data_IF_654613372004
#
_entry.id   IF_654613372004
#
_cell.length_a   1.000
_cell.length_b   1.000
_cell.length_c   1.000
_cell.angle_alpha   90.00
_cell.angle_beta   90.00
_cell.angle_gamma   90.00
#
_symmetry.space_group_name_H-M   'P 1'
#
loop_
_entity.id
_entity.type
_entity.pdbx_description
1 polymer ?
#
# COMPACT_ATOMS: atom_id res chain seq x y z
N UNK A 1 -6.73 15.80 -34.50
CA UNK A 1 -5.63 16.98 -34.72
C UNK A 1 -5.11 17.47 -33.06
N UNK A 2 -4.09 16.83 -32.75
CA UNK A 2 -3.96 17.43 -31.20
C UNK A 2 -3.84 19.07 -30.66
N UNK A 3 -4.45 18.98 -29.64
CA UNK A 3 -5.19 20.56 -28.89
C UNK A 3 -3.85 21.13 -28.77
N UNK A 4 -3.05 22.22 -28.79
CA UNK A 4 -1.68 22.87 -28.55
C UNK A 4 -2.18 23.24 -27.10
N UNK A 5 -1.80 23.19 -25.92
CA UNK A 5 -1.93 23.81 -24.52
C UNK A 5 -1.01 25.09 -25.28
N UNK A 6 -1.58 26.10 -24.82
CA UNK A 6 -0.37 27.93 -24.61
C UNK A 6 -0.30 28.06 -22.90
N UNK A 7 0.72 28.73 -22.31
CA UNK A 7 0.95 29.36 -21.39
C UNK A 7 0.63 30.45 -21.47
N UNK A 8 0.69 31.33 -22.09
CA UNK A 8 0.23 32.81 -22.77
C UNK A 8 -0.91 32.97 -22.67
N UNK A 9 -2.27 31.87 -22.69
CA UNK A 9 -3.65 32.03 -22.59
C UNK A 9 -4.09 31.66 -21.09
N UNK A 10 -3.02 31.34 -20.53
CA UNK A 10 -3.41 31.00 -18.58
C UNK A 10 -2.65 32.51 -17.69
N UNK A 11 -3.93 32.94 -17.21
CA UNK A 11 -4.09 34.32 -16.73
C UNK A 11 -3.52 34.09 -14.98
N UNK A 12 -3.40 32.55 -14.76
CA UNK A 12 -2.76 32.34 -13.35
C UNK A 12 -1.94 30.67 -13.47
N UNK A 13 -1.40 30.41 -12.95
CA UNK A 13 -0.67 28.74 -12.90
C UNK A 13 -0.68 28.55 -10.98
N UNK A 14 -1.14 27.31 -11.13
CA UNK A 14 -1.50 26.98 -9.65
C UNK A 14 -0.29 25.54 -10.14
N UNK A 15 0.62 25.60 -8.50
CA UNK A 15 1.55 24.50 -8.25
C UNK A 15 1.32 23.61 -7.39
N UNK A 16 1.16 22.27 -7.56
CA UNK A 16 1.21 21.63 -6.23
C UNK A 16 2.51 21.97 -5.49
N UNK A 17 2.56 21.58 -4.25
CA UNK A 17 3.33 21.70 -3.34
C UNK A 17 4.03 20.50 -3.31
N UNK A 18 3.95 19.32 -2.70
CA UNK A 18 4.51 18.26 -1.87
C UNK A 18 4.97 17.94 -3.76
N UNK A 19 6.25 17.17 -4.20
CA UNK A 19 6.59 16.78 -4.83
C UNK A 19 7.10 17.66 -5.93
N UNK A 20 5.98 18.63 -6.29
CA UNK A 20 6.58 19.59 -7.29
C UNK A 20 6.90 21.09 -7.12
N UNK A 21 6.65 21.54 -6.31
CA UNK A 21 7.50 22.59 -5.65
C UNK A 21 8.50 22.69 -4.78
N UNK A 22 8.08 21.55 -3.41
CA UNK A 22 9.14 21.03 -2.68
C UNK A 22 9.51 19.85 -2.85
N UNK A 23 10.99 19.37 -2.86
CA UNK A 23 11.20 18.16 -4.00
C UNK A 23 12.04 17.65 -2.62
N UNK A 24 11.91 16.32 -2.34
CA UNK A 24 12.19 15.27 -1.55
C UNK A 24 12.84 14.62 -2.03
N UNK A 25 14.38 14.01 -0.59
CA UNK A 25 14.93 13.26 -1.29
C UNK A 25 14.04 11.79 -1.34
N UNK A 26 13.69 10.83 -2.29
CA UNK A 26 12.86 10.24 -2.51
C UNK A 26 13.00 9.23 -1.58
N UNK A 27 14.60 8.69 -1.71
CA UNK A 27 15.10 7.27 -1.13
C UNK A 27 14.70 7.55 0.53
N UNK A 28 15.10 9.01 1.40
CA UNK A 28 14.99 8.66 2.71
C UNK A 28 13.15 9.14 2.56
N UNK A 29 12.67 9.68 1.67
CA UNK A 29 11.21 9.77 2.17
C UNK A 29 10.30 8.21 2.04
N UNK A 30 10.59 7.86 1.10
CA UNK A 30 9.85 6.28 0.81
C UNK A 30 10.35 5.72 2.44
N UNK A 31 11.44 5.39 3.03
CA UNK A 31 12.14 4.79 3.94
C UNK A 31 11.01 5.45 5.34
N UNK A 32 11.43 6.74 5.56
CA UNK A 32 10.19 7.43 6.15
C UNK A 32 8.69 6.61 6.46
N UNK A 33 8.08 6.73 5.43
CA UNK A 33 7.01 6.51 4.82
C UNK A 33 6.28 5.15 5.29
N UNK A 34 7.73 4.36 5.32
CA UNK A 34 7.56 2.62 5.39
C UNK A 34 8.02 2.50 6.87
N UNK A 35 8.72 2.60 7.40
CA UNK A 35 8.94 2.95 8.63
C UNK A 35 7.62 3.52 9.78
N UNK A 36 7.28 4.81 9.47
CA UNK A 36 5.40 4.97 10.11
C UNK A 36 4.53 4.23 9.93
N UNK A 37 4.25 3.44 8.58
CA UNK A 37 3.37 2.57 8.71
C UNK A 37 3.45 1.04 9.51
N UNK A 38 5.20 0.74 9.37
CA UNK A 38 5.25 -0.58 9.49
C UNK A 38 5.13 -0.69 11.36
N UNK A 39 5.50 0.40 12.02
CA UNK A 39 5.69 0.81 13.49
C UNK A 39 4.18 0.64 14.06
N UNK A 40 3.01 1.42 13.30
CA UNK A 40 1.61 1.62 13.79
C UNK A 40 1.13 0.25 13.33
N UNK A 41 1.55 -0.49 12.28
CA UNK A 41 0.92 -2.04 12.29
C UNK A 41 1.44 -3.02 13.16
N UNK A 42 3.02 -2.75 13.22
CA UNK A 42 3.18 -3.30 14.63
C UNK A 42 2.63 -3.39 16.17
N UNK A 43 2.58 -2.18 16.51
CA UNK A 43 2.59 -1.96 17.79
C UNK A 43 0.67 -1.90 17.89
N UNK A 44 -0.03 -0.79 16.99
CA UNK A 44 -1.29 -1.06 17.46
C UNK A 44 -2.23 -1.58 16.70
N UNK A 45 -1.93 -2.89 15.72
CA UNK A 45 -2.68 -3.65 15.56
C UNK A 45 -1.91 -5.15 15.11
N UNK A 46 -1.23 -5.19 15.85
CA UNK A 46 -0.61 -6.49 16.56
C UNK A 46 -0.06 -7.39 14.97
N UNK A 47 0.68 -6.60 14.20
CA UNK A 47 1.28 -7.45 12.96
C UNK A 47 3.00 -7.90 13.82
N UNK A 48 3.34 -9.07 12.83
CA UNK A 48 4.74 -9.34 12.89
C UNK A 48 5.99 -8.44 13.40
N UNK A 49 6.61 -8.44 13.98
CA UNK A 49 8.01 -7.67 14.24
C UNK A 49 9.09 -7.50 13.15
N UNK A 50 9.27 -9.09 11.99
CA UNK A 50 9.64 -9.02 10.72
C UNK A 50 9.52 -7.41 10.03
N UNK A 51 8.23 -7.22 10.13
CA UNK A 51 7.87 -5.70 9.11
C UNK A 51 9.08 -4.57 9.69
N UNK A 52 9.73 -4.57 10.61
CA UNK A 52 10.39 -3.24 11.53
C UNK A 52 12.22 -4.03 10.95
N UNK A 53 12.65 -5.12 10.12
CA UNK A 53 13.87 -5.79 9.61
C UNK A 53 13.99 -5.68 8.55
N UNK A 54 13.62 -4.73 7.48
CA UNK A 54 13.64 -4.82 5.88
C UNK A 54 15.07 -4.53 5.69
N UNK A 55 15.46 -4.82 4.81
CA UNK A 55 16.73 -4.69 3.92
C UNK A 55 17.10 -3.57 2.62
N UNK A 56 17.61 -2.74 2.44
CA UNK A 56 17.69 -2.30 1.38
C UNK A 56 17.39 -3.14 -0.22
N UNK A 57 17.59 -4.61 -0.34
CA UNK A 57 17.47 -4.83 -1.20
C UNK A 57 15.86 -5.57 -1.25
N UNK A 58 15.30 -5.10 -0.35
CA UNK A 58 13.60 -5.43 -0.13
C UNK A 58 13.01 -4.34 -0.91
N UNK A 59 13.77 -3.30 -1.37
CA UNK A 59 13.18 -2.17 -1.70
C UNK A 59 13.11 -1.79 -3.21
N UNK A 60 13.74 -2.86 -3.83
CA UNK A 60 13.98 -2.69 -5.43
C UNK A 60 12.61 -3.06 -6.52
N UNK A 61 12.19 -3.86 -5.54
CA UNK A 61 10.46 -3.84 -6.05
C UNK A 61 9.19 -3.18 -6.43
N UNK A 62 9.89 -1.54 -5.49
CA UNK A 62 8.61 -0.50 -5.57
C UNK A 62 9.07 0.43 -6.81
N UNK A 63 8.11 0.38 -7.77
CA UNK A 63 8.52 1.19 -8.85
C UNK A 63 7.38 1.95 -8.89
N UNK A 64 6.97 3.39 -9.77
CA UNK A 64 6.01 4.04 -9.77
C UNK A 64 5.35 3.55 -11.51
N UNK A 65 3.75 3.40 -10.62
CA UNK A 65 2.93 2.90 -11.92
C UNK A 65 2.61 1.49 -11.60
N UNK A 66 2.54 0.55 -10.26
CA UNK A 66 2.32 -0.66 -9.98
C UNK A 66 1.17 -1.15 -9.67
N UNK A 67 -0.16 -1.49 -9.96
CA UNK A 67 -1.48 -1.94 -9.26
C UNK A 67 -1.12 -2.65 -8.64
N UNK A 68 -2.25 -2.89 -7.17
CA UNK A 68 -1.54 -4.03 -6.84
C UNK A 68 -3.42 -5.15 -6.72
N UNK A 69 -3.16 -5.76 -6.92
CA UNK A 69 -4.04 -7.26 -6.81
C UNK A 69 -4.48 -7.68 -5.69
N UNK A 70 -5.33 -7.15 -4.94
CA UNK A 70 -5.68 -7.31 -3.69
C UNK A 70 -6.50 -9.01 -3.41
N UNK A 71 -7.22 -9.28 -4.54
CA UNK A 71 -7.21 -10.84 -4.29
C UNK A 71 -6.27 -11.42 -4.33
N UNK A 72 -5.26 -11.48 -5.63
CA UNK A 72 -3.89 -12.78 -5.45
C UNK A 72 -3.01 -12.01 -4.51
N UNK A 73 -2.84 -10.91 -3.71
CA UNK A 73 -1.66 -9.95 -2.98
C UNK A 73 -0.80 -9.75 -4.22
N UNK A 74 -0.96 -9.59 -5.48
CA UNK A 74 0.38 -9.49 -6.22
C UNK A 74 0.51 -8.29 -7.11
N UNK A 75 1.42 -7.95 -7.15
CA UNK A 75 2.01 -6.38 -7.81
C UNK A 75 1.85 -6.45 -9.11
N UNK A 76 1.34 -6.02 -10.22
CA UNK A 76 1.02 -5.98 -11.48
C UNK A 76 1.60 -4.33 -12.09
N UNK A 77 2.25 -4.51 -13.19
CA UNK A 77 2.37 -3.78 -14.56
C UNK A 77 1.78 -3.32 -15.32
N UNK A 78 0.65 -2.72 -15.43
CA UNK A 78 0.04 -2.75 -16.82
C UNK A 78 0.18 -1.84 -17.64
N UNK A 79 -0.30 -2.09 -18.93
CA UNK A 79 0.57 -0.97 -20.19
C UNK A 79 -0.90 -0.21 -20.45
N UNK A 80 -0.87 0.63 -20.86
CA UNK A 80 -1.93 1.89 -21.27
C UNK A 80 -3.34 1.33 -21.65
N UNK A 81 -2.78 0.43 -22.14
CA UNK A 81 -4.59 -0.67 -22.74
C UNK A 81 -5.13 -1.24 -22.02
N UNK A 82 -4.33 -1.67 -20.22
CA UNK A 82 -4.59 -2.61 -19.29
C UNK A 82 -3.68 -3.83 -19.60
N UNK A 83 -3.22 -3.90 -20.96
CA UNK A 83 -2.61 -5.53 -20.85
C UNK A 83 -1.49 -5.74 -19.98
N UNK A 84 -1.60 -6.83 -18.96
CA UNK A 84 -0.12 -7.10 -18.16
C UNK A 84 0.61 -7.05 -18.60
N UNK A 85 1.64 -6.33 -18.64
CA UNK A 85 3.48 -6.14 -19.31
C UNK A 85 3.92 -7.03 -18.17
N UNK A 86 3.90 -7.31 -16.93
CA UNK A 86 4.54 -7.95 -15.91
C UNK A 86 4.16 -8.29 -14.32
N UNK A 87 3.77 -9.66 -14.01
CA UNK A 87 3.34 -9.83 -12.48
C UNK A 87 4.82 -9.80 -11.78
N UNK A 88 4.69 -9.28 -10.95
CA UNK A 88 5.27 -8.78 -9.63
C UNK A 88 5.81 -10.56 -8.69
N UNK A 89 6.50 -9.87 -7.29
CA UNK A 89 6.42 -11.18 -7.08
C UNK A 89 5.43 -10.84 -5.78
N UNK A 90 4.86 -12.17 -5.72
CA UNK A 90 3.63 -12.67 -4.85
C UNK A 90 3.68 -12.30 -3.11
N UNK A 91 3.13 -11.27 -2.59
CA UNK A 91 2.91 -10.77 -1.47
C UNK A 91 2.76 -11.81 0.04
N UNK A 92 1.54 -13.19 -0.89
CA UNK A 92 1.22 -13.67 0.27
C UNK A 92 1.70 -14.95 0.29
N UNK A 93 2.20 -15.49 1.08
CA UNK A 93 1.60 -17.30 1.45
C UNK A 93 0.50 -16.49 2.30
N UNK A 94 -1.21 -17.58 1.85
CA UNK A 94 -2.48 -16.95 2.32
C UNK A 94 -1.95 -16.37 3.87
N UNK A 95 -2.72 -14.88 3.83
CA UNK A 95 -3.48 -14.47 5.31
C UNK A 95 -3.60 -15.78 6.48
N UNK A 96 -2.67 -15.58 7.38
CA UNK A 96 -2.88 -16.75 8.62
C UNK A 96 -3.74 -17.16 9.34
N UNK A 97 -4.52 -16.25 9.43
CA UNK A 97 -5.43 -15.24 10.35
C UNK A 97 -6.85 -14.50 10.21
N UNK A 98 -7.15 -14.25 9.02
CA UNK A 98 -8.32 -13.86 8.40
C UNK A 98 -9.14 -15.10 8.19
N UNK A 99 -9.51 -15.77 9.27
CA UNK A 99 -10.99 -16.81 9.20
C UNK A 99 -12.44 -15.44 8.49
N UNK A 100 -12.29 -14.56 7.95
CA UNK A 100 -13.36 -14.54 7.10
C UNK A 100 -13.25 -14.33 5.92
N UNK A 101 -14.35 -15.05 5.53
CA UNK A 101 -14.13 -15.65 3.95
C UNK A 101 -14.21 -14.52 3.25
N UNK A 102 -13.24 -14.45 1.46
CA UNK A 102 -12.84 -13.43 0.70
C UNK A 102 -13.99 -12.57 0.64
N UNK A 103 -15.44 -12.91 0.61
CA UNK A 103 -15.89 -11.64 -0.14
C UNK A 103 -16.27 -10.90 1.11
N UNK A 104 -16.22 -10.96 2.19
CA UNK A 104 -16.44 -10.31 3.64
C UNK A 104 -15.56 -8.99 3.44
N UNK A 105 -14.02 -9.51 3.47
CA UNK A 105 -12.70 -8.04 3.58
C UNK A 105 -12.90 -7.18 2.18
N UNK A 106 -13.29 -7.63 1.30
CA UNK A 106 -13.74 -7.03 -0.02
C UNK A 106 -14.65 -5.58 0.17
N UNK A 107 -16.16 -6.19 0.93
CA UNK A 107 -16.67 -5.52 1.07
C UNK A 107 -17.00 -4.57 2.14
N UNK A 108 -16.00 -4.82 3.15
CA UNK A 108 -15.56 -3.85 4.35
C UNK A 108 -14.59 -2.75 3.55
N UNK A 109 -13.83 -3.05 2.44
CA UNK A 109 -13.20 -1.88 1.85
C UNK A 109 -14.03 -1.12 0.95
N UNK A 110 -14.62 -1.90 0.43
CA UNK A 110 -15.24 -0.97 -0.81
C UNK A 110 -16.56 0.21 -0.05
N UNK A 111 -16.72 -0.88 1.38
CA UNK A 111 -18.13 0.29 2.53
C UNK A 111 -17.03 1.17 3.17
N UNK A 112 -15.98 1.41 3.05
CA UNK A 112 -15.69 2.77 3.95
C UNK A 112 -14.82 2.34 5.44
N UNK A 113 -15.38 1.24 5.94
CA UNK A 113 -15.09 1.17 7.90
C UNK A 113 -14.71 -0.15 7.57
N UNK A 114 -13.23 -0.70 7.26
CA UNK A 114 -12.72 -1.78 8.16
C UNK A 114 -11.91 -1.59 9.43
N UNK A 115 -13.03 -1.22 9.97
CA UNK A 115 -12.81 -1.94 11.59
C UNK A 115 -12.19 -3.38 11.45
N UNK A 116 -10.74 -3.89 11.63
CA UNK A 116 -10.71 -5.39 11.78
C UNK A 116 -11.57 -5.51 13.24
N UNK A 117 -12.22 -6.30 13.32
CA UNK A 117 -12.48 -6.67 14.58
C UNK A 117 -11.46 -7.74 14.66
N UNK A 118 -10.76 -7.65 15.31
CA UNK A 118 -9.22 -9.11 15.82
C UNK A 118 -10.37 -9.35 16.93
N UNK A 119 -11.04 -10.53 16.68
CA UNK A 119 -11.35 -11.72 17.43
C UNK A 119 -10.25 -12.15 18.82
N UNK A 120 -9.65 -11.30 19.90
CA UNK A 120 -9.09 -12.12 20.63
C UNK A 120 -9.50 -13.23 20.68
N UNK A 121 -8.83 -14.67 20.96
CA UNK A 121 -8.95 -15.23 22.10
C UNK A 121 -8.89 -15.38 22.97
N UNK A 122 -10.12 -15.71 24.34
CA UNK A 122 -10.56 -15.74 25.32
C UNK A 122 -9.29 -16.36 25.80
N UNK A 123 -9.14 -15.82 27.14
CA UNK A 123 -7.53 -16.23 27.56
C UNK A 123 -8.21 -17.85 28.67
N UNK A 124 -7.78 -18.95 28.09
CA UNK A 124 -8.62 -20.18 29.09
C UNK A 124 -7.91 -19.42 30.90
N UNK A 125 -8.95 -19.57 31.59
CA UNK A 125 -8.58 -19.31 32.98
C UNK A 125 -6.75 -19.58 34.06
N UNK A 126 -6.39 -18.89 34.00
CA UNK A 126 -4.95 -19.80 34.55
C UNK A 126 -5.71 -20.02 35.81
N UNK A 127 -5.65 -20.94 36.82
CA UNK A 127 -5.88 -21.44 37.31
C UNK A 127 -5.17 -22.74 38.09
N UNK A 128 -4.15 -22.37 39.29
CA UNK A 128 -3.11 -23.00 39.31
C UNK A 128 -1.90 -22.73 39.63
#
# INVERSE_FOLDING_TARGET
MAQHFSLAACDVVGFDLDHTLCRYNLPESARLIYNSFAQFLVQEKGYGKELLTLTPEDWDFCCKGLALDLEDGTFIKLAADGTVLRKGRELLQPWPHVAAPRHLLMDGLKRGGATAVVDTPEHPDSNL
#
